data_IF_203787286161
#
_entry.id   IF_203787286161
#
_cell.length_a   1.000
_cell.length_b   1.000
_cell.length_c   1.000
_cell.angle_alpha   90.00
_cell.angle_beta   90.00
_cell.angle_gamma   90.00
#
_symmetry.space_group_name_H-M   'P 1'
#
loop_
_entity.id
_entity.type
_entity.pdbx_description
1 polymer ?
#
# COMPACT_ATOMS: atom_id res chain seq x y z
N UNK A 1 21.78 -25.69 31.25
CA UNK A 1 21.81 -25.70 29.99
C UNK A 1 21.79 -24.21 29.21
N UNK A 2 22.42 -22.90 29.17
CA UNK A 2 21.72 -21.89 28.92
C UNK A 2 21.03 -21.84 27.80
N UNK A 3 20.16 -20.93 27.76
CA UNK A 3 18.81 -20.72 27.12
C UNK A 3 19.64 -19.46 26.53
N UNK A 4 19.25 -20.04 24.74
CA UNK A 4 19.70 -18.94 23.86
C UNK A 4 19.08 -17.63 24.36
N UNK A 5 19.72 -16.53 23.85
CA UNK A 5 19.38 -15.15 23.71
C UNK A 5 18.44 -15.02 22.82
N UNK A 6 17.22 -14.56 23.46
CA UNK A 6 16.21 -13.97 22.58
C UNK A 6 16.88 -13.16 21.60
N UNK A 7 15.96 -13.22 20.32
CA UNK A 7 16.37 -12.47 19.24
C UNK A 7 15.48 -11.34 19.81
N UNK A 8 16.69 -10.07 19.26
CA UNK A 8 16.24 -8.35 19.36
C UNK A 8 14.91 -8.38 19.05
N UNK A 9 14.45 -7.58 19.47
CA UNK A 9 13.32 -7.32 19.48
C UNK A 9 12.76 -6.80 18.24
N UNK A 10 12.28 -6.76 17.13
CA UNK A 10 11.77 -6.14 15.88
C UNK A 10 11.00 -4.77 15.94
N UNK A 11 10.16 -4.88 17.08
CA UNK A 11 9.39 -3.60 17.48
C UNK A 11 9.85 -2.72 17.41
N UNK A 12 11.04 -2.20 17.59
CA UNK A 12 11.72 -0.77 17.35
C UNK A 12 11.88 -0.70 16.20
N UNK A 13 12.46 -1.13 15.32
CA UNK A 13 12.63 -1.17 14.01
C UNK A 13 11.38 -0.69 13.17
N UNK A 14 10.43 -1.73 13.04
CA UNK A 14 9.45 -1.42 12.13
C UNK A 14 8.65 -1.13 12.77
N UNK A 15 8.36 -0.24 14.12
CA UNK A 15 7.51 0.90 14.62
C UNK A 15 8.38 2.02 14.27
N UNK A 16 9.22 2.57 13.58
CA UNK A 16 10.22 3.13 13.15
C UNK A 16 10.17 3.35 11.54
N UNK A 17 9.84 2.10 11.39
CA UNK A 17 10.40 1.91 9.23
C UNK A 17 9.18 2.95 8.52
N UNK A 18 9.03 4.06 8.38
CA UNK A 18 8.32 4.63 7.03
C UNK A 18 8.31 3.54 5.88
N UNK A 19 7.17 3.49 4.81
CA UNK A 19 6.94 2.93 3.81
C UNK A 19 6.30 3.03 2.90
N UNK A 20 6.38 3.21 1.61
CA UNK A 20 4.95 3.28 0.86
C UNK A 20 5.13 2.09 -0.05
N UNK A 21 3.75 1.65 0.13
CA UNK A 21 3.43 -0.32 -0.66
C UNK A 21 3.06 0.18 -1.54
N UNK A 22 2.80 -1.27 -2.70
CA UNK A 22 2.14 -1.57 -3.80
C UNK A 22 1.07 -2.62 -3.24
N UNK A 23 -0.16 -2.15 -3.10
CA UNK A 23 -1.12 -3.84 -2.88
C UNK A 23 -1.23 -4.30 -4.67
N UNK A 24 -1.30 -5.44 -5.04
CA UNK A 24 -1.89 -5.90 -6.47
C UNK A 24 -2.94 -6.70 -5.82
N UNK A 25 -4.15 -6.37 -6.39
CA UNK A 25 -5.20 -7.10 -6.25
C UNK A 25 -5.48 -8.66 -7.33
N UNK A 26 -6.59 -9.06 -7.55
CA UNK A 26 -6.48 -10.62 -8.23
C UNK A 26 -6.77 -9.71 -9.72
N UNK A 27 -7.44 -8.88 -9.83
CA UNK A 27 -7.64 -8.29 -11.17
C UNK A 27 -6.59 -7.51 -11.80
N UNK A 28 -5.53 -7.32 -11.14
CA UNK A 28 -4.37 -6.44 -11.80
C UNK A 28 -4.41 -5.01 -11.47
N UNK A 29 -5.57 -4.79 -10.41
CA UNK A 29 -5.52 -3.27 -10.19
C UNK A 29 -4.63 -3.05 -8.68
N UNK A 30 -3.96 -1.50 -8.62
CA UNK A 30 -2.86 -1.64 -7.20
C UNK A 30 -3.76 -0.43 -6.65
N UNK A 31 -2.89 -0.60 -6.09
CA UNK A 31 -3.51 0.36 -4.31
C UNK A 31 -2.14 0.98 -3.53
N UNK A 32 -1.98 2.44 -3.83
CA UNK A 32 -0.15 2.65 -3.48
C UNK A 32 -0.79 3.17 -2.00
N UNK A 33 -0.05 3.21 -0.99
CA UNK A 33 -0.31 3.62 0.42
C UNK A 33 0.78 4.03 1.79
N UNK A 34 0.86 4.26 2.33
CA UNK A 34 1.97 4.74 3.60
C UNK A 34 1.90 3.47 4.53
N UNK A 35 2.51 3.27 5.32
CA UNK A 35 2.71 3.05 6.55
C UNK A 35 3.56 3.19 7.46
N UNK A 36 3.44 3.94 8.83
CA UNK A 36 4.93 4.11 9.29
C UNK A 36 5.13 3.33 10.12
N UNK A 37 4.70 2.29 10.63
CA UNK A 37 5.06 1.15 11.48
C UNK A 37 5.65 0.26 10.40
N UNK A 38 5.67 -0.05 9.11
CA UNK A 38 5.75 -1.43 8.35
C UNK A 38 5.03 -2.70 8.66
N UNK A 39 3.65 -2.67 9.09
CA UNK A 39 3.33 -3.97 9.66
C UNK A 39 2.88 -4.95 8.89
N UNK A 40 3.21 -5.92 9.08
CA UNK A 40 2.90 -6.97 8.24
C UNK A 40 1.50 -6.85 7.61
N UNK A 41 0.94 -6.77 8.42
CA UNK A 41 -0.82 -7.22 8.79
C UNK A 41 -1.89 -5.92 8.24
N UNK A 42 -0.41 -4.62 7.84
CA UNK A 42 -1.14 -3.40 7.30
C UNK A 42 -1.30 -3.22 6.23
N UNK A 43 -2.74 -3.78 5.10
CA UNK A 43 -2.89 -3.65 3.73
C UNK A 43 -3.48 -2.52 2.64
N UNK A 44 -3.61 -1.56 3.79
CA UNK A 44 -4.28 -0.44 3.06
C UNK A 44 -5.40 -0.01 3.72
N UNK A 45 -5.94 1.46 2.63
CA UNK A 45 -7.28 2.19 2.65
C UNK A 45 -7.94 1.86 2.25
N UNK A 46 -7.71 1.03 1.10
CA UNK A 46 -8.60 1.29 -0.18
C UNK A 46 -9.85 1.24 0.24
N UNK A 47 -10.82 1.86 -0.79
CA UNK A 47 -12.08 1.97 -0.35
C UNK A 47 -12.87 0.20 -0.88
N UNK A 48 -13.42 0.07 0.26
CA UNK A 48 -14.42 -1.26 0.23
C UNK A 48 -15.28 -1.19 -0.50
N UNK A 49 -16.07 -0.05 -0.84
CA UNK A 49 -16.90 -0.11 -2.23
C UNK A 49 -16.10 -0.03 -3.62
N UNK A 50 -15.23 0.24 -3.75
CA UNK A 50 -14.57 0.30 -4.85
C UNK A 50 -14.27 -1.16 -5.71
N UNK A 51 -13.44 -2.01 -3.80
CA UNK A 51 -13.00 -3.12 -4.29
C UNK A 51 -14.10 -4.02 -4.81
N UNK A 52 -15.42 -3.48 -3.52
CA UNK A 52 -16.35 -4.74 -3.65
C UNK A 52 -17.17 -4.86 -5.14
N UNK A 53 -16.67 -3.71 -6.04
CA UNK A 53 -17.44 -3.23 -7.58
C UNK A 53 -17.13 -4.26 -7.98
N UNK A 54 -15.57 -4.67 -7.98
CA UNK A 54 -14.93 -5.04 -9.09
C UNK A 54 -14.89 -6.63 -8.86
N UNK A 55 -15.61 -7.28 -7.71
CA UNK A 55 -15.19 -8.65 -7.42
C UNK A 55 -16.79 -9.07 -6.45
N UNK A 56 -17.32 -10.19 -7.46
CA UNK A 56 -18.04 -10.87 -7.51
C UNK A 56 -18.05 -11.92 -5.72
N UNK A 57 -18.86 -12.13 -4.97
CA UNK A 57 -18.95 -13.00 -3.86
C UNK A 57 -18.35 -14.12 -4.14
N UNK A 58 -18.28 -14.75 -4.98
CA UNK A 58 -17.49 -15.89 -5.60
C UNK A 58 -15.96 -15.66 -5.44
N UNK A 59 -15.52 -14.92 -6.27
CA UNK A 59 -14.35 -14.48 -6.94
C UNK A 59 -13.48 -13.83 -5.33
N UNK A 60 -14.48 -13.37 -4.75
CA UNK A 60 -13.94 -13.28 -2.72
C UNK A 60 -13.46 -14.46 -2.04
N UNK A 61 -14.17 -16.18 -2.46
CA UNK A 61 -13.65 -16.89 -1.75
C UNK A 61 -12.34 -17.45 -2.02
N UNK A 62 -11.66 -16.79 -2.59
CA UNK A 62 -10.41 -17.21 -2.77
C UNK A 62 -9.40 -15.94 -3.41
N UNK A 63 -9.13 -14.54 -2.40
CA UNK A 63 -8.70 -13.71 -2.88
C UNK A 63 -7.33 -13.86 -2.24
N UNK A 64 -6.53 -13.15 -3.09
CA UNK A 64 -5.51 -12.73 -2.81
C UNK A 64 -4.81 -11.81 -3.73
N UNK A 65 -4.13 -11.08 -2.24
CA UNK A 65 -3.29 -9.87 -2.62
C UNK A 65 -1.69 -9.85 -2.44
N UNK A 66 -0.80 -9.19 -3.14
CA UNK A 66 0.15 -9.11 -2.91
C UNK A 66 0.72 -7.71 -2.52
N UNK A 67 1.67 -7.40 -1.69
CA UNK A 67 2.09 -6.39 -0.84
C UNK A 67 3.54 -6.24 -1.44
N UNK A 68 4.10 -5.19 -2.05
CA UNK A 68 5.29 -4.50 -2.33
C UNK A 68 6.01 -3.59 -1.40
N UNK A 69 6.99 -3.60 -0.72
CA UNK A 69 7.57 -1.94 -0.03
C UNK A 69 8.25 -1.80 -2.02
N UNK A 70 7.63 0.04 -1.67
CA UNK A 70 8.00 0.31 -3.03
C UNK A 70 9.73 1.63 -2.49
N UNK A 71 9.21 1.56 -1.05
CA UNK A 71 10.02 2.84 -0.62
C UNK A 71 9.86 2.75 1.20
N UNK A 72 11.33 2.69 1.58
CA UNK A 72 11.40 3.13 3.21
C UNK A 72 12.72 3.96 3.43
N UNK A 73 12.42 4.44 4.69
CA UNK A 73 12.57 5.70 5.54
C UNK A 73 12.49 5.40 6.76
N UNK A 74 13.52 5.23 7.52
CA UNK A 74 13.70 5.16 9.30
C UNK A 74 13.46 6.81 9.34
N UNK A 75 14.15 7.64 8.93
CA UNK A 75 14.27 8.98 8.75
C UNK A 75 13.28 10.04 8.71
N UNK A 76 12.57 9.61 7.50
CA UNK A 76 11.92 10.90 6.65
C UNK A 76 10.75 10.98 7.34
N UNK A 77 10.29 12.35 7.15
CA UNK A 77 9.18 13.27 8.01
C UNK A 77 7.58 13.02 7.52
N UNK A 78 6.84 13.02 8.17
CA UNK A 78 5.08 12.83 7.71
C UNK A 78 5.14 13.12 6.28
N UNK A 79 5.53 14.56 6.39
CA UNK A 79 5.42 15.22 4.77
C UNK A 79 6.28 15.07 3.94
N UNK A 80 7.41 13.94 3.73
CA UNK A 80 8.70 13.27 2.94
C UNK A 80 7.69 12.15 2.64
N UNK A 81 7.15 11.22 3.79
CA UNK A 81 6.59 10.37 3.52
C UNK A 81 4.90 10.31 2.58
N UNK A 82 4.22 11.22 2.75
CA UNK A 82 3.26 11.84 2.00
C UNK A 82 3.69 12.27 0.46
N UNK A 83 5.05 12.76 0.39
CA UNK A 83 5.07 13.36 -1.19
C UNK A 83 5.47 11.93 -1.72
N UNK A 84 6.52 11.05 -1.10
CA UNK A 84 6.61 10.00 -1.80
C UNK A 84 5.39 9.06 -2.28
N UNK A 85 4.71 9.16 -1.37
CA UNK A 85 3.36 8.47 -2.04
C UNK A 85 2.65 8.66 -2.74
N UNK A 86 2.64 10.23 -2.95
CA UNK A 86 1.96 11.13 -3.84
C UNK A 86 3.16 10.81 -5.20
N UNK A 87 4.14 10.49 -5.53
CA UNK A 87 4.78 10.50 -6.19
C UNK A 87 4.32 8.98 -7.23
N UNK A 88 4.35 7.77 -6.53
CA UNK A 88 4.49 6.90 -6.94
C UNK A 88 2.51 6.89 -7.50
N UNK A 89 1.85 7.39 -6.96
CA UNK A 89 0.44 7.19 -7.27
C UNK A 89 0.67 7.63 -8.38
N UNK A 90 1.45 8.54 -8.69
CA UNK A 90 1.16 9.47 -9.71
C UNK A 90 1.90 8.42 -11.07
N UNK A 91 3.00 8.14 -10.75
CA UNK A 91 3.97 7.01 -11.52
C UNK A 91 3.35 5.82 -11.96
N UNK A 92 2.59 5.47 -10.95
CA UNK A 92 2.60 4.12 -11.15
C UNK A 92 0.55 4.04 -11.81
N UNK A 93 0.17 5.55 -11.97
CA UNK A 93 -1.18 5.85 -12.27
C UNK A 93 -2.21 5.01 -11.37
N UNK A 94 -1.74 4.83 -10.10
CA UNK A 94 -3.34 3.85 -9.63
C UNK A 94 -4.46 5.19 -9.01
N UNK A 95 -4.68 5.98 -9.47
CA UNK A 95 -5.70 7.06 -9.22
C UNK A 95 -6.33 6.69 -10.23
N UNK A 96 -5.79 6.45 -11.25
CA UNK A 96 -6.67 6.12 -12.37
C UNK A 96 -7.55 4.86 -12.82
N UNK A 97 -8.98 4.82 -12.29
CA UNK A 97 -10.14 3.75 -11.83
C UNK A 97 -9.91 2.83 -12.74
N UNK A 98 -9.39 2.70 -14.28
CA UNK A 98 -8.67 1.36 -14.97
C UNK A 98 -7.70 1.08 -14.42
N UNK A 99 -6.61 1.74 -13.23
CA UNK A 99 -5.67 0.92 -13.30
C UNK A 99 -5.37 0.62 -11.56
N UNK A 100 -5.98 1.59 -10.85
CA UNK A 100 -6.16 1.17 -9.34
C UNK A 100 -7.26 1.98 -8.57
N UNK A 101 -6.86 2.04 -7.13
CA UNK A 101 -7.92 2.21 -6.31
C UNK A 101 -7.68 3.28 -5.11
N UNK A 102 -6.72 3.98 -5.79
CA UNK A 102 -6.27 5.41 -5.38
C UNK A 102 -7.08 6.05 -5.52
N UNK A 103 -7.67 7.42 -4.92
CA UNK A 103 -8.75 8.41 -4.71
C UNK A 103 -8.37 9.63 -4.85
N UNK A 104 -6.50 9.88 -4.41
CA UNK A 104 -6.62 10.86 -4.17
C UNK A 104 -4.83 10.97 -4.95
N UNK A 105 -4.37 11.91 -5.54
CA UNK A 105 -5.09 13.06 -6.23
C UNK A 105 -6.09 12.91 -7.66
N UNK A 106 -7.37 13.23 -7.35
CA UNK A 106 -8.09 12.93 -8.09
C UNK A 106 -7.43 12.86 -9.76
N UNK A 107 -8.17 12.01 -10.54
CA UNK A 107 -7.63 11.25 -12.19
C UNK A 107 -8.26 12.59 -12.81
N UNK A 108 -7.26 13.22 -13.34
CA UNK A 108 -8.25 14.41 -14.24
C UNK A 108 -8.53 13.52 -15.41
N UNK A 109 -8.09 12.32 -15.92
CA UNK A 109 -8.86 11.41 -17.05
C UNK A 109 -8.15 12.19 -18.47
N UNK A 110 -7.46 10.74 -19.03
CA UNK A 110 -6.88 10.68 -20.19
C UNK A 110 -7.14 11.56 -21.26
N UNK A 111 -8.83 11.74 -21.48
CA UNK A 111 -9.47 12.19 -22.36
C UNK A 111 -9.21 13.62 -22.16
N UNK A 112 -9.10 14.11 -21.42
CA UNK A 112 -9.06 15.57 -20.96
C UNK A 112 -8.02 16.48 -21.60
N UNK A 113 -8.63 17.22 -22.45
CA UNK A 113 -7.31 18.14 -22.67
C UNK A 113 -6.86 19.57 -22.56
#
# INVERSE_FOLDING_TARGET
MPREPDPPSPAPQDAAMNVVYRITYPNGKIYIGQDRTNSINYFGSASDELIARDFTPEQRRSFTVTRDILWESETASRSEVTQVEFEFILRYRSNDPAVGYNRNPPFAGSGRV
#
